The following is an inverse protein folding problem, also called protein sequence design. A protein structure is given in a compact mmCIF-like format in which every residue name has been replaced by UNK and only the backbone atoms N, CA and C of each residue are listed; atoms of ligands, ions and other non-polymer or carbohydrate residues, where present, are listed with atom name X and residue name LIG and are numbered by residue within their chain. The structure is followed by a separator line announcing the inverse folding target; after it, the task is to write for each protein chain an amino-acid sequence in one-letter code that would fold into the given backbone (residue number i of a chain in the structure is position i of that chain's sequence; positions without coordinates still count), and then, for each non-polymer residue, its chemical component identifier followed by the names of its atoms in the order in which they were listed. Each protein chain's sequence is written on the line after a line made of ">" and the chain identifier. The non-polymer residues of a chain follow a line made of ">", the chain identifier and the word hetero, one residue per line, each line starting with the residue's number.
data_IF_110451223642
#
_entry.id   IF_110451223642
#
_cell.length_a   1.000
_cell.length_b   1.000
_cell.length_c   1.000
_cell.angle_alpha   90.00
_cell.angle_beta   90.00
_cell.angle_gamma   90.00
#
_symmetry.space_group_name_H-M   'P 1'
#
loop_
_entity.id
_entity.type
_entity.pdbx_description
1 polymer ?
#
# COMPACT_ATOMS: atom_id res chain seq x y z
N UNK A 1 16.74 0.32 11.65
CA UNK A 1 15.80 0.97 11.56
C UNK A 1 15.67 0.58 13.44
N UNK A 2 15.38 1.98 14.26
CA UNK A 2 15.11 1.77 15.75
C UNK A 2 13.60 1.57 15.65
N UNK A 3 12.99 0.70 16.60
CA UNK A 3 11.56 0.94 16.95
C UNK A 3 11.11 2.61 17.55
N UNK A 4 12.12 3.61 17.83
CA UNK A 4 12.09 4.60 18.15
C UNK A 4 11.74 6.00 16.95
N UNK A 5 12.09 5.77 15.66
CA UNK A 5 11.88 6.44 14.81
C UNK A 5 10.89 6.95 14.62
N UNK A 6 10.29 8.35 13.97
CA UNK A 6 8.62 8.84 13.85
C UNK A 6 8.92 8.71 11.98
N UNK A 7 8.20 7.34 11.95
CA UNK A 7 8.25 7.45 10.36
C UNK A 7 6.78 7.73 10.01
N UNK A 8 6.27 8.58 8.84
CA UNK A 8 4.94 8.26 9.04
C UNK A 8 4.50 6.86 7.71
N UNK A 9 3.52 6.29 8.14
CA UNK A 9 2.97 5.08 7.34
C UNK A 9 2.51 5.67 5.76
N UNK A 10 2.31 6.92 5.62
CA UNK A 10 1.60 7.07 4.68
C UNK A 10 3.08 7.79 3.53
N UNK A 11 3.62 8.37 3.89
CA UNK A 11 4.74 9.26 3.25
C UNK A 11 6.55 8.31 3.03
N UNK A 12 6.14 7.19 4.50
CA UNK A 12 7.74 6.96 4.50
C UNK A 12 8.50 8.02 5.02
N UNK A 13 8.41 8.99 5.11
CA UNK A 13 9.47 10.04 5.49
C UNK A 13 9.60 10.16 7.09
N UNK A 14 10.63 10.18 7.84
CA UNK A 14 11.34 10.43 9.08
C UNK A 14 11.06 12.02 9.11
N UNK A 15 10.32 12.10 10.16
CA UNK A 15 9.88 13.80 10.67
C UNK A 15 9.79 13.58 12.76
N UNK A 16 9.63 15.09 12.70
CA UNK A 16 9.93 14.96 14.12
C UNK A 16 8.59 14.27 14.73
N UNK A 17 7.09 14.29 14.45
CA UNK A 17 5.96 13.92 15.34
C UNK A 17 5.47 12.76 14.31
N UNK A 18 4.63 12.01 14.77
CA UNK A 18 3.44 11.67 14.07
C UNK A 18 2.40 11.43 14.73
N UNK A 19 1.36 11.82 14.41
CA UNK A 19 -0.25 11.70 15.64
C UNK A 19 -0.67 10.11 14.52
N UNK A 20 -1.89 9.36 16.12
CA UNK A 20 -1.82 8.23 15.25
C UNK A 20 -3.97 8.98 14.89
N UNK A 21 -4.23 8.11 13.64
CA UNK A 21 -5.80 8.40 13.41
C UNK A 21 -6.42 7.02 12.86
N UNK A 22 -7.24 7.00 12.79
CA UNK A 22 -8.69 5.88 11.76
C UNK A 22 -8.30 6.33 10.68
N UNK A 23 -8.11 5.34 9.52
CA UNK A 23 -7.82 5.24 8.55
C UNK A 23 -9.75 5.71 8.25
N UNK A 24 -10.02 6.46 7.20
CA UNK A 24 -10.98 6.54 6.32
C UNK A 24 -11.83 5.16 5.71
N UNK A 25 -10.90 4.21 5.66
CA UNK A 25 -11.95 3.13 4.31
C UNK A 25 -11.57 1.77 5.53
N UNK A 26 -10.40 1.93 6.10
CA UNK A 26 -10.23 0.21 6.77
C UNK A 26 -10.54 0.68 8.48
N UNK A 27 -10.70 -0.38 9.24
CA UNK A 27 -11.04 -0.89 10.56
C UNK A 27 -9.24 -1.04 11.21
N UNK A 28 -8.22 0.42 10.80
CA UNK A 28 -7.16 0.58 10.83
C UNK A 28 -6.74 1.60 11.48
N UNK A 29 -5.61 1.75 12.01
CA UNK A 29 -5.24 2.87 12.73
C UNK A 29 -3.55 3.22 11.89
N UNK A 30 -3.33 4.05 11.64
CA UNK A 30 -1.75 4.60 11.27
C UNK A 30 -1.09 6.22 11.62
N UNK A 31 0.09 5.88 12.04
CA UNK A 31 0.81 6.95 12.13
C UNK A 31 0.98 8.05 10.92
N UNK A 32 0.39 9.09 10.87
CA UNK A 32 0.10 9.98 10.04
C UNK A 32 1.25 11.56 10.68
N UNK A 33 2.37 11.88 9.66
CA UNK A 33 2.81 13.09 10.19
C UNK A 33 1.99 13.87 9.74
N UNK A 34 1.74 15.44 10.29
CA UNK A 34 0.85 16.78 9.74
C UNK A 34 0.82 16.99 8.96
N UNK A 35 1.35 16.70 8.01
CA UNK A 35 1.29 17.50 6.14
C UNK A 35 0.56 16.45 5.72
N UNK A 36 0.25 14.77 5.85
CA UNK A 36 -0.87 13.88 5.31
C UNK A 36 -1.92 13.57 6.14
N UNK A 37 -2.12 14.27 7.42
CA UNK A 37 -3.06 14.67 7.91
C UNK A 37 -3.61 15.95 7.29
N UNK A 38 -3.60 16.76 6.99
CA UNK A 38 -4.08 18.16 6.93
C UNK A 38 -4.45 17.50 5.17
N UNK A 39 -3.93 16.68 4.42
CA UNK A 39 -4.18 16.73 2.68
C UNK A 39 -5.30 14.89 2.60
N UNK A 40 -5.64 14.86 3.77
CA UNK A 40 -6.80 13.57 4.01
C UNK A 40 -5.78 12.38 2.91
N UNK A 41 -4.34 12.28 3.44
CA UNK A 41 -3.65 11.45 3.17
C UNK A 41 -4.26 9.98 3.37
N UNK A 42 -4.31 8.74 3.00
CA UNK A 42 -4.37 8.12 3.13
C UNK A 42 -3.30 7.23 2.34
N UNK A 43 -2.64 5.41 3.57
CA UNK A 43 -1.45 4.56 2.88
C UNK A 43 -2.35 4.17 1.09
N UNK A 44 -1.35 4.56 0.59
CA UNK A 44 -1.53 3.73 -1.13
C UNK A 44 -1.91 2.38 -1.05
N UNK A 45 -1.82 1.76 -0.02
CA UNK A 45 -2.41 0.19 -0.09
C UNK A 45 -3.99 0.08 0.17
N UNK A 46 -4.59 1.19 0.71
CA UNK A 46 -6.08 1.20 0.81
C UNK A 46 -6.48 1.76 -0.39
N UNK A 47 -6.00 2.52 -0.80
CA UNK A 47 -6.57 3.07 -2.74
C UNK A 47 -6.38 1.90 -3.37
N UNK A 48 -5.23 0.72 -3.49
CA UNK A 48 -5.25 -0.16 -3.84
C UNK A 48 -6.84 -1.05 -3.65
N UNK A 49 -7.02 -1.28 -2.50
CA UNK A 49 -8.52 -2.27 -1.72
C UNK A 49 -9.16 -1.57 -2.38
N UNK A 50 -9.87 -0.41 -2.89
CA UNK A 50 -10.62 0.20 -2.97
C UNK A 50 -10.77 0.17 -4.37
N UNK A 51 -9.69 0.54 -5.34
CA UNK A 51 -9.77 0.40 -6.68
C UNK A 51 -10.05 -1.53 -6.89
N UNK A 52 -9.46 -2.38 -6.67
CA UNK A 52 -9.67 -3.90 -6.61
C UNK A 52 -10.79 -4.05 -6.24
N UNK A 53 -10.94 -3.92 -5.18
CA UNK A 53 -12.36 -5.36 -4.17
C UNK A 53 -13.35 -4.03 -4.34
N UNK A 54 -13.60 -2.62 -4.23
CA UNK A 54 -14.69 -1.42 -3.90
C UNK A 54 -15.64 -0.93 -5.11
N UNK A 55 -14.81 -0.85 -5.71
CA UNK A 55 -14.61 0.63 -6.84
C UNK A 55 -15.07 0.11 -8.25
N UNK A 56 -15.01 -1.26 -8.75
CA UNK A 56 -15.12 -1.89 -10.03
C UNK A 56 -13.80 -1.37 -10.87
N UNK A 57 -12.59 -0.95 -10.44
CA UNK A 57 -11.61 -0.31 -10.91
C UNK A 57 -11.20 1.22 -11.01
N UNK A 58 -12.34 1.65 -10.59
CA UNK A 58 -12.05 3.71 -10.14
C UNK A 58 -13.86 4.10 -10.06
N UNK A 59 -14.99 3.29 -10.70
CA UNK A 59 -16.16 3.61 -10.74
C UNK A 59 -17.20 3.04 -9.44
N UNK A 60 -18.27 3.83 -9.61
CA UNK A 60 -19.49 3.56 -8.04
C UNK A 60 -18.79 3.84 -6.89
N UNK A 61 -17.92 4.57 -6.43
CA UNK A 61 -17.58 5.52 -5.34
C UNK A 61 -18.26 6.65 -5.07
N UNK A 62 -18.65 6.80 -4.03
CA UNK A 62 -19.07 8.07 -3.32
C UNK A 62 -18.48 9.15 -3.77
N UNK A 63 -18.99 10.72 -4.14
CA UNK A 63 -18.20 11.90 -4.89
C UNK A 63 -17.36 12.20 -3.50
N UNK A 64 -17.53 11.82 -2.28
CA UNK A 64 -16.23 12.16 -1.48
C UNK A 64 -15.14 11.78 -0.65
N UNK A 65 -14.89 9.86 -1.99
CA UNK A 65 -13.69 9.91 -1.86
C UNK A 65 -12.88 10.10 -2.80
N UNK A 66 -13.40 10.85 -3.88
CA UNK A 66 -12.52 12.00 -5.25
C UNK A 66 -11.87 12.99 -4.02
N UNK A 67 -11.75 13.11 -2.93
CA UNK A 67 -11.11 14.05 -2.37
C UNK A 67 -9.97 13.69 -1.38
N UNK A 68 -10.26 12.20 -0.96
CA UNK A 68 -8.88 11.86 0.12
C UNK A 68 -7.77 11.60 -1.73
N UNK A 69 -6.75 11.51 -0.78
CA UNK A 69 -5.02 11.70 -1.18
C UNK A 69 -4.73 10.37 -0.77
N UNK A 70 -3.36 10.03 -1.32
CA UNK A 70 -2.30 9.36 -0.92
C UNK A 70 -1.57 10.11 -1.41
N UNK A 71 0.39 9.69 -0.70
CA UNK A 71 1.76 9.76 -1.11
C UNK A 71 2.31 8.62 -2.36
N UNK A 72 2.76 8.72 -3.28
CA UNK A 72 3.24 7.81 -4.42
C UNK A 72 4.83 8.52 -4.90
N UNK A 73 4.93 8.53 -5.47
CA UNK A 73 6.70 8.62 -6.22
C UNK A 73 6.93 9.93 -5.46
N UNK A 74 6.94 10.60 -5.00
CA UNK A 74 7.29 11.69 -4.02
C UNK A 74 6.13 12.93 -4.15
N UNK A 75 4.99 12.51 -4.71
CA UNK A 75 3.77 13.21 -4.97
C UNK A 75 2.41 12.98 -4.00
N UNK A 76 1.79 13.63 -3.62
CA UNK A 76 0.77 13.47 -3.13
C UNK A 76 -0.39 13.51 -4.66
N UNK A 77 -1.26 12.54 -4.31
CA UNK A 77 -2.07 11.99 -6.29
C UNK A 77 -3.45 11.90 -5.33
N UNK A 78 -4.33 12.82 -5.31
CA UNK A 78 -5.82 12.57 -5.28
C UNK A 78 -6.74 11.75 -5.81
N UNK A 79 -7.70 10.96 -5.47
CA UNK A 79 -8.18 9.13 -6.07
C UNK A 79 -7.93 9.68 -7.59
N UNK A 80 -8.39 10.55 -8.38
CA UNK A 80 -8.51 10.64 -9.76
C UNK A 80 -7.45 10.86 -10.17
N UNK A 81 -6.58 10.97 -9.46
CA UNK A 81 -4.51 11.25 -10.07
C UNK A 81 -4.51 9.54 -10.32
N UNK A 82 -4.58 9.27 -8.87
CA UNK A 82 -4.28 8.00 -8.66
C UNK A 82 -4.59 6.99 -9.60
N UNK A 83 -5.86 6.68 -9.75
CA UNK A 83 -6.88 6.04 -10.61
C UNK A 83 -5.82 5.86 -11.99
N UNK A 84 -5.59 7.30 -12.58
CA UNK A 84 -4.75 7.81 -13.61
C UNK A 84 -3.65 7.09 -13.79
N UNK A 85 -2.96 7.10 -12.49
CA UNK A 85 -1.86 6.75 -13.01
C UNK A 85 -1.66 5.07 -12.79
N UNK A 86 -2.65 4.28 -11.70
CA UNK A 86 -2.73 2.99 -12.11
C UNK A 86 -3.43 1.82 -13.16
N UNK A 87 -4.02 3.11 -14.46
CA UNK A 87 -4.44 2.81 -15.30
C UNK A 87 -3.62 3.37 -16.57
N UNK A 88 -2.16 3.45 -16.27
CA UNK A 88 -1.64 3.71 -17.10
C UNK A 88 -0.75 2.13 -17.86
N UNK A 89 -1.08 2.18 -19.05
CA UNK A 89 -0.51 0.77 -19.38
C UNK A 89 0.73 0.68 -19.48
N UNK A 90 1.65 1.22 -19.32
CA UNK A 90 3.04 1.07 -19.33
C UNK A 90 3.67 0.85 -17.69
N UNK A 91 2.70 0.77 -16.48
CA UNK A 91 2.66 0.65 -15.42
C UNK A 91 1.65 -0.20 -15.31
N UNK A 92 1.25 -0.63 -15.60
CA UNK A 92 0.37 -1.75 -15.13
C UNK A 92 0.94 -3.31 -15.94
N UNK A 93 1.69 -2.92 -16.76
CA UNK A 93 3.16 -3.75 -17.33
C UNK A 93 3.99 -3.97 -16.33
N UNK A 94 4.65 -3.24 -16.00
CA UNK A 94 5.79 -3.53 -14.67
C UNK A 94 4.94 -3.67 -13.19
N UNK A 95 3.65 -2.97 -12.64
CA UNK A 95 3.12 -4.17 -12.10
C UNK A 95 3.03 -5.57 -11.89
N UNK A 96 2.10 -5.73 -13.22
CA UNK A 96 2.02 -7.04 -13.23
C UNK A 96 3.43 -7.85 -13.16
N UNK A 97 4.79 -7.47 -13.81
CA UNK A 97 5.78 -8.21 -13.86
C UNK A 97 6.24 -8.42 -12.58
N UNK A 98 6.19 -7.19 -11.62
CA UNK A 98 6.55 -7.19 -9.81
C UNK A 98 6.03 -8.50 -9.38
N UNK A 99 4.77 -8.20 -9.80
CA UNK A 99 3.48 -9.58 -9.14
C UNK A 99 3.75 -10.61 -9.11
N UNK A 100 4.25 -10.74 -10.63
CA UNK A 100 4.82 -12.06 -10.66
C UNK A 100 6.38 -13.01 -9.79
N UNK A 101 7.18 -11.81 -10.23
CA UNK A 101 8.84 -11.92 -9.54
C UNK A 101 8.52 -12.21 -7.75
N UNK A 102 7.09 -11.77 -7.38
CA UNK A 102 6.99 -11.41 -5.96
C UNK A 102 6.20 -12.86 -5.32
N UNK A 103 5.50 -13.32 -6.58
CA UNK A 103 4.61 -14.91 -6.11
C UNK A 103 5.93 -16.06 -7.18
N UNK A 104 6.85 -15.72 -7.58
CA UNK A 104 8.01 -16.40 -7.90
C UNK A 104 8.80 -16.55 -6.28
N UNK A 105 9.03 -15.46 -5.65
CA UNK A 105 9.66 -15.71 -4.27
C UNK A 105 8.89 -16.26 -3.52
N UNK A 106 7.86 -15.91 -3.42
CA UNK A 106 6.92 -16.54 -2.38
C UNK A 106 7.01 -18.10 -2.43
N UNK A 107 6.63 -18.28 -3.66
CA UNK A 107 7.30 -20.21 -3.71
C UNK A 107 7.96 -20.76 -3.60
N UNK A 108 9.38 -19.79 -4.23
CA UNK A 108 10.33 -20.58 -3.89
C UNK A 108 11.09 -20.78 -2.35
N UNK A 109 10.36 -19.85 -2.03
CA UNK A 109 10.40 -19.86 -0.27
C UNK A 109 9.60 -20.80 0.36
N UNK A 110 8.49 -20.72 -0.25
CA UNK A 110 7.46 -22.34 0.31
C UNK A 110 8.53 -23.56 0.07
N UNK A 111 8.57 -24.05 -1.23
CA UNK A 111 9.40 -25.08 -1.37
C UNK A 111 11.09 -25.55 -0.51
N UNK A 112 11.61 -24.07 -0.48
CA UNK A 112 12.37 -24.40 1.03
C UNK A 112 12.15 -24.97 2.27
N UNK A 113 11.07 -24.27 2.00
CA UNK A 113 10.12 -25.04 4.20
C UNK A 113 9.87 -26.29 3.75
N UNK A 114 9.49 -26.57 2.18
CA UNK A 114 9.07 -27.85 2.49
C UNK A 114 9.84 -28.61 2.56
N UNK A 115 11.49 -28.58 1.88
CA UNK A 115 12.65 -29.57 1.88
C UNK A 115 13.13 -29.62 3.36
N UNK A 116 13.21 -28.85 4.19
CA UNK A 116 13.33 -28.55 5.47
C UNK A 116 12.52 -29.26 6.51
N UNK A 117 11.37 -29.61 5.97
CA UNK A 117 10.38 -30.34 6.75
C UNK A 117 10.53 -31.99 6.69
N UNK A 118 11.19 -32.63 5.74
CA UNK A 118 11.71 -33.89 5.53
C UNK A 118 13.12 -34.36 6.07
N UNK A 119 14.06 -33.71 6.18
CA UNK A 119 15.22 -33.49 6.88
C UNK A 119 15.05 -33.97 8.33
N UNK A 120 14.24 -33.42 9.08
CA UNK A 120 14.00 -33.58 10.52
C UNK A 120 13.54 -35.20 10.59
N UNK A 121 12.73 -36.09 9.74
CA UNK A 121 11.93 -37.57 9.66
C UNK A 121 13.33 -38.49 10.26
N UNK A 122 14.63 -38.18 9.94
CA UNK A 122 15.43 -39.16 10.05
C UNK A 122 16.75 -39.47 11.16
N UNK A 123 16.52 -38.15 11.91
CA UNK A 123 17.44 -38.58 13.42
C UNK A 123 16.70 -39.27 14.42
#
# INVERSE_FOLDING_TARGET
>A
MTALDNVCDVCQRKVDWVGVHSSSFAAMSFASCVECLRRYAEMEGNLHYIYDYVSTKGEGLSEWVQHISTYKDGKYMTWAEWVAWRQDPIRCDELDKQAELDLEAVISIADAYGELDEDDQHS
#
